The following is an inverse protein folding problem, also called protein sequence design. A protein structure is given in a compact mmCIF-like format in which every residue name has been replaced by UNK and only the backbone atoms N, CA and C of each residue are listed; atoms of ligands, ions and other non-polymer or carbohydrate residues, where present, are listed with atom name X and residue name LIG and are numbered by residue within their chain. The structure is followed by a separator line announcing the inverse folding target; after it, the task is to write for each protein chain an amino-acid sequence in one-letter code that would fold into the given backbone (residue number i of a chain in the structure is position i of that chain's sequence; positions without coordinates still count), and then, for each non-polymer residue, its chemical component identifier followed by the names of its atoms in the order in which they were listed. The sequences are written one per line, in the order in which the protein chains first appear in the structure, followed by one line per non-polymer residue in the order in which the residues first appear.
data_IF_648068265161
#
_entry.id   IF_648068265161
#
_cell.length_a   1.000
_cell.length_b   1.000
_cell.length_c   1.000
_cell.angle_alpha   90.00
_cell.angle_beta   90.00
_cell.angle_gamma   90.00
#
_symmetry.space_group_name_H-M   'P 1'
#
loop_
_entity.id
_entity.type
_entity.pdbx_description
1 polymer ?
#
# COMPACT_ATOMS: atom_id res chain seq x y z
N UNK A 1 -21.76 -12.71 -6.66
CA UNK A 1 -20.32 -12.33 -6.93
C UNK A 1 -20.28 -10.98 -5.62
N UNK A 2 -19.79 -10.90 -4.52
CA UNK A 2 -19.70 -10.10 -3.53
C UNK A 2 -19.15 -9.00 -4.25
N UNK A 3 -20.00 -7.59 -4.48
CA UNK A 3 -19.17 -6.54 -4.59
C UNK A 3 -18.19 -6.11 -3.51
N UNK A 4 -17.22 -6.28 -3.97
CA UNK A 4 -15.98 -6.01 -3.85
C UNK A 4 -16.27 -3.91 -3.88
N UNK A 5 -16.81 -3.60 -2.71
CA UNK A 5 -15.94 -1.86 -2.75
C UNK A 5 -15.22 -1.57 -2.59
N UNK A 6 -14.75 -1.21 -3.76
CA UNK A 6 -13.22 -0.93 -3.67
C UNK A 6 -12.76 0.05 -2.12
N UNK A 7 -11.59 -0.71 -1.43
CA UNK A 7 -11.67 0.51 -0.58
C UNK A 7 -10.44 1.99 -1.08
N UNK A 8 -10.60 2.95 -0.30
CA UNK A 8 -9.85 4.20 -0.71
C UNK A 8 -8.28 3.65 -0.74
N UNK A 9 -8.04 2.53 -0.07
CA UNK A 9 -6.62 1.99 -0.05
C UNK A 9 -6.94 1.02 -1.44
N UNK A 10 -7.72 0.19 -2.21
CA UNK A 10 -7.10 -0.56 -3.14
C UNK A 10 -7.35 0.54 -4.37
N UNK A 11 -7.90 1.19 -4.62
CA UNK A 11 -8.56 2.12 -5.55
C UNK A 11 -6.57 3.05 -5.46
N UNK A 12 -6.25 3.68 -4.57
CA UNK A 12 -4.97 4.53 -4.58
C UNK A 12 -3.98 3.66 -5.19
N UNK A 13 -3.76 1.93 -5.06
CA UNK A 13 -3.16 0.91 -4.97
C UNK A 13 -3.29 0.35 -6.45
N UNK A 14 -4.35 0.52 -7.25
CA UNK A 14 -4.97 -0.09 -8.47
C UNK A 14 -3.95 0.21 -9.65
N UNK A 15 -2.94 1.31 -9.54
CA UNK A 15 -2.31 1.64 -10.99
C UNK A 15 -1.24 0.82 -10.79
N UNK A 16 -0.80 0.14 -9.35
CA UNK A 16 0.75 -0.32 -9.20
C UNK A 16 -0.19 -1.56 -9.33
N UNK A 17 -1.04 -2.32 -9.70
CA UNK A 17 -1.35 -3.70 -9.59
C UNK A 17 -2.04 -3.76 -11.19
N UNK A 18 -2.40 -2.68 -11.47
CA UNK A 18 -2.92 -3.01 -13.07
C UNK A 18 -1.54 -2.41 -13.87
N UNK A 19 -1.04 -1.27 -13.68
CA UNK A 19 0.44 -1.49 -14.57
C UNK A 19 1.28 -2.71 -14.06
N UNK A 20 1.78 -3.07 -15.57
CA UNK A 20 2.55 -4.46 -15.43
C UNK A 20 3.69 -4.23 -15.02
N UNK A 21 4.27 -3.17 -14.86
CA UNK A 21 5.79 -2.82 -14.01
C UNK A 21 6.34 -3.69 -12.86
N UNK A 22 4.79 -3.87 -12.19
CA UNK A 22 5.31 -5.21 -11.04
C UNK A 22 5.67 -6.27 -11.38
N UNK A 23 6.61 -7.08 -10.76
CA UNK A 23 6.20 -8.70 -10.76
C UNK A 23 5.53 -8.74 -9.14
N UNK A 24 5.44 -10.17 -9.53
CA UNK A 24 4.43 -11.19 -8.69
C UNK A 24 4.75 -11.09 -7.23
N UNK A 25 6.27 -10.59 -6.56
CA UNK A 25 6.83 -10.45 -5.25
C UNK A 25 6.23 -9.02 -4.94
N UNK A 26 6.18 -7.85 -5.69
CA UNK A 26 5.93 -6.58 -5.78
C UNK A 26 4.53 -6.51 -5.46
N UNK A 27 3.82 -7.22 -5.97
CA UNK A 27 2.60 -6.62 -6.27
C UNK A 27 1.70 -7.82 -4.87
N UNK A 28 1.85 -8.83 -4.53
CA UNK A 28 1.79 -9.50 -3.25
C UNK A 28 2.22 -8.53 -1.96
N UNK A 29 3.30 -7.69 -2.27
CA UNK A 29 3.78 -6.95 -1.38
C UNK A 29 2.83 -5.58 -1.14
N UNK A 30 2.70 -5.02 -2.56
CA UNK A 30 1.27 -3.89 -2.51
C UNK A 30 0.02 -4.66 -1.62
N UNK A 31 -0.53 -5.82 -2.22
CA UNK A 31 -1.68 -6.31 -1.15
C UNK A 31 -1.74 -6.46 0.08
N UNK A 32 -0.28 -6.74 0.79
CA UNK A 32 -0.10 -6.85 2.04
C UNK A 32 -0.28 -5.36 2.52
N UNK A 33 0.17 -4.11 1.72
CA UNK A 33 -0.20 -2.58 2.19
C UNK A 33 -1.61 -2.83 2.96
N UNK A 34 -2.01 -2.82 1.41
CA UNK A 34 -3.57 -2.73 1.59
C UNK A 34 -4.29 -3.43 2.56
N UNK A 35 -4.13 -4.50 2.75
CA UNK A 35 -4.70 -5.75 3.64
C UNK A 35 -4.24 -5.26 5.36
N UNK A 36 -3.29 -4.53 5.55
CA UNK A 36 -2.82 -3.86 6.80
C UNK A 36 -3.38 -2.30 6.83
N UNK A 37 -3.57 -1.35 5.47
CA UNK A 37 -4.74 -0.20 5.82
C UNK A 37 -5.96 -0.99 6.21
N UNK A 38 -6.64 -2.00 5.57
CA UNK A 38 -7.89 -1.96 5.98
C UNK A 38 -8.33 -2.86 6.96
N UNK A 39 -7.38 -3.35 7.30
CA UNK A 39 -7.74 -3.89 9.00
C UNK A 39 -7.70 -2.52 10.19
N UNK A 40 -6.32 -1.77 9.93
CA UNK A 40 -6.13 -0.66 10.76
C UNK A 40 -6.59 0.49 10.76
N UNK A 41 -7.59 0.87 9.40
CA UNK A 41 -8.17 1.75 8.98
C UNK A 41 -7.20 2.82 8.17
N UNK A 42 -5.87 2.87 7.94
CA UNK A 42 -5.17 4.00 7.28
C UNK A 42 -2.99 3.45 8.75
N UNK A 43 -2.40 3.36 7.07
CA UNK A 43 -0.99 3.55 7.76
C UNK A 43 -0.57 4.79 8.58
N UNK A 44 -0.30 4.74 9.75
CA UNK A 44 -0.37 6.01 10.20
C UNK A 44 1.00 7.20 9.97
N UNK A 45 2.18 5.68 9.90
CA UNK A 45 3.52 6.28 9.08
C UNK A 45 4.06 4.93 8.38
N UNK A 46 4.37 5.81 7.32
CA UNK A 46 5.66 4.78 6.19
C UNK A 46 6.49 3.66 6.68
N UNK A 47 7.44 4.70 7.92
CA UNK A 47 7.84 3.45 8.64
C UNK A 47 7.26 2.35 8.78
N UNK A 48 6.26 1.89 9.00
CA UNK A 48 6.34 0.29 9.49
C UNK A 48 6.38 -0.08 8.46
N UNK A 49 6.49 -0.07 6.84
CA UNK A 49 7.24 -0.68 5.48
C UNK A 49 8.40 -1.37 6.07
N UNK A 50 8.99 -0.79 7.34
CA UNK A 50 10.67 -0.79 7.68
C UNK A 50 10.81 -2.11 8.84
N UNK A 51 9.77 -1.97 9.50
CA UNK A 51 9.17 -3.12 10.38
C UNK A 51 8.73 -4.45 9.47
N UNK A 52 8.73 -5.58 11.05
CA UNK A 52 7.73 -7.07 10.31
C UNK A 52 6.69 -6.82 10.70
N UNK A 53 5.44 -6.81 9.63
CA UNK A 53 6.00 -8.60 8.87
C UNK A 53 6.27 -7.54 7.58
N UNK A 54 6.43 -6.14 7.24
CA UNK A 54 7.03 -5.70 5.65
C UNK A 54 8.57 -5.84 5.50
N UNK A 55 9.50 -6.48 6.60
CA UNK A 55 10.79 -6.12 6.31
C UNK A 55 11.23 -7.41 5.74
N UNK A 56 10.52 -8.13 5.95
CA UNK A 56 10.85 -10.06 5.78
C UNK A 56 10.19 -10.26 4.69
N UNK A 57 10.63 -11.54 3.61
CA UNK A 57 12.08 -11.89 3.49
C UNK A 57 12.86 -10.77 2.82
N UNK A 58 12.11 -9.86 2.30
CA UNK A 58 13.08 -8.83 1.21
C UNK A 58 12.19 -7.56 1.87
N UNK A 59 12.83 -6.74 2.49
CA UNK A 59 12.54 -5.14 2.69
C UNK A 59 11.95 -4.87 1.46
N UNK A 60 10.71 -3.47 2.01
CA UNK A 60 10.79 -2.68 0.95
C UNK A 60 11.67 -1.94 0.10
N UNK A 61 12.88 -1.67 0.66
CA UNK A 61 13.82 -0.78 0.26
C UNK A 61 14.47 -1.55 -0.64
N UNK A 62 14.99 -2.92 -0.80
CA UNK A 62 15.16 -3.82 -1.85
C UNK A 62 14.14 -4.32 -2.80
N UNK A 63 12.95 -4.16 -2.27
CA UNK A 63 11.96 -4.43 -3.30
C UNK A 63 11.86 -3.51 -4.41
N UNK A 64 11.65 -2.67 -4.13
CA UNK A 64 11.53 -1.75 -5.40
C UNK A 64 12.64 -0.82 -5.54
N UNK A 65 12.60 0.16 -6.59
CA UNK A 65 13.40 1.20 -7.08
C UNK A 65 12.81 2.37 -6.46
N UNK A 66 13.82 3.38 -6.55
CA UNK A 66 13.14 4.92 -5.81
C UNK A 66 12.19 5.69 -6.71
N UNK A 67 11.60 5.47 -7.45
CA UNK A 67 10.71 5.62 -8.30
C UNK A 67 9.17 5.47 -7.76
N UNK A 68 9.34 4.23 -7.80
CA UNK A 68 7.99 3.24 -7.28
C UNK A 68 8.07 3.41 -5.75
N UNK A 69 9.25 3.47 -5.24
CA UNK A 69 9.10 3.79 -3.45
C UNK A 69 8.49 5.10 -3.06
N UNK A 70 9.03 5.98 -3.82
CA UNK A 70 8.75 7.24 -3.69
C UNK A 70 6.73 7.62 -4.21
N UNK A 71 6.41 6.80 -5.35
CA UNK A 71 4.66 6.62 -5.46
C UNK A 71 4.08 6.00 -4.40
N UNK A 72 5.04 4.80 -4.15
CA UNK A 72 4.14 3.85 -3.31
C UNK A 72 3.89 4.37 -1.81
N UNK A 73 4.67 5.39 -1.52
CA UNK A 73 4.52 6.31 -0.03
C UNK A 73 3.38 7.46 -0.24
N UNK A 74 3.50 7.87 -1.50
CA UNK A 74 2.38 9.18 -1.41
C UNK A 74 0.68 8.47 -1.67
N UNK A 75 0.89 7.03 -1.90
CA UNK A 75 -0.57 6.63 -2.19
C UNK A 75 -0.67 6.11 -0.93
N UNK A 76 0.04 5.89 0.23
CA UNK A 76 -0.30 5.50 1.52
C UNK A 76 -0.72 6.81 2.13
N UNK A 77 0.02 7.97 1.98
CA UNK A 77 -0.33 8.86 2.26
C UNK A 77 -1.86 9.76 1.94
N UNK A 78 -1.61 9.35 0.80
CA UNK A 78 -2.83 9.71 0.37
C UNK A 78 -4.49 9.73 0.80
N UNK A 79 -4.20 8.11 0.97
CA UNK A 79 -5.17 7.18 1.54
C UNK A 79 -5.59 7.45 3.38
N UNK A 80 -4.68 7.59 4.27
CA UNK A 80 -4.24 8.05 5.28
C UNK A 80 -4.90 9.54 5.09
N UNK A 81 -4.51 10.49 4.73
CA UNK A 81 -5.07 12.25 4.68
C UNK A 81 -6.69 11.79 4.03
N UNK A 82 -7.18 10.63 3.45
CA UNK A 82 -8.95 10.81 3.16
C UNK A 82 -9.64 10.02 4.34
N UNK A 83 -8.77 9.00 4.93
CA UNK A 83 -9.35 8.61 6.05
C UNK A 83 -9.89 9.56 7.69
N UNK A 84 -8.39 10.18 7.59
CA UNK A 84 -8.73 11.38 8.64
C UNK A 84 -9.31 12.46 8.07
N UNK A 85 -9.50 12.71 6.72
CA UNK A 85 -10.72 13.69 6.81
C UNK A 85 -11.85 13.66 7.02
N UNK A 86 -12.01 11.34 6.52
CA UNK A 86 -13.67 11.82 6.67
C UNK A 86 -14.21 11.25 8.00
N UNK A 87 -13.45 10.71 8.44
CA UNK A 87 -13.46 11.02 10.25
C UNK A 87 -13.29 12.21 11.09
N UNK A 88 -13.41 13.26 10.71
CA UNK A 88 -13.63 14.43 11.25
C UNK A 88 -14.77 15.33 10.66
#
# INVERSE_FOLDING_TARGET
MPEFIPSAAMQAFSEFINDQSLNQRQINFVHKIINHMEQNGYMENVAVLQKPPFDKPISFLKLFDVRTRTALMKAINDVRENAVTVAG
#
